data_IF_746978976538
#
_entry.id   IF_746978976538
#
_cell.length_a   1.000
_cell.length_b   1.000
_cell.length_c   1.000
_cell.angle_alpha   90.00
_cell.angle_beta   90.00
_cell.angle_gamma   90.00
#
_symmetry.space_group_name_H-M   'P 1'
#
loop_
_entity.id
_entity.type
_entity.pdbx_description
1 polymer ?
#
# COMPACT_ATOMS: atom_id res chain seq x y z
N UNK A 1 102.27 46.67 -74.24
CA UNK A 1 103.35 46.54 -75.25
C UNK A 1 102.76 47.33 -76.41
N UNK A 2 101.44 46.89 -77.24
CA UNK A 2 101.16 46.97 -78.32
C UNK A 2 100.41 48.52 -78.81
N UNK A 3 99.85 49.09 -77.29
CA UNK A 3 99.50 50.71 -76.94
C UNK A 3 100.97 51.29 -76.60
N UNK A 4 101.75 50.59 -76.29
CA UNK A 4 103.08 51.43 -75.95
C UNK A 4 104.20 51.78 -77.20
N UNK A 5 103.21 50.70 -78.49
CA UNK A 5 104.20 51.01 -79.49
C UNK A 5 103.44 52.03 -80.47
N UNK A 6 102.05 52.33 -80.43
CA UNK A 6 101.32 52.97 -80.63
C UNK A 6 101.45 54.22 -80.30
N UNK A 7 101.89 54.46 -78.69
CA UNK A 7 102.08 56.08 -78.38
C UNK A 7 103.58 56.56 -78.84
N UNK A 8 104.34 55.83 -78.92
CA UNK A 8 105.95 56.45 -79.48
C UNK A 8 105.96 56.69 -80.82
N UNK A 9 105.09 55.71 -81.55
CA UNK A 9 104.77 56.52 -83.24
C UNK A 9 103.84 57.90 -83.24
N UNK A 10 102.96 58.25 -82.29
CA UNK A 10 102.39 59.61 -82.43
C UNK A 10 103.04 60.83 -81.59
N UNK A 11 104.69 60.37 -81.24
CA UNK A 11 105.50 61.36 -80.33
C UNK A 11 105.39 61.51 -79.07
N UNK A 12 104.35 60.76 -78.20
CA UNK A 12 103.66 61.31 -76.97
C UNK A 12 104.75 59.85 -76.07
N UNK A 13 105.99 60.49 -75.44
CA UNK A 13 107.01 60.01 -74.72
C UNK A 13 106.40 59.60 -73.26
N UNK A 14 105.92 60.08 -73.03
CA UNK A 14 105.40 60.27 -71.38
C UNK A 14 104.50 58.83 -71.27
N UNK A 15 103.34 58.84 -72.31
CA UNK A 15 102.25 57.96 -72.33
C UNK A 15 103.17 56.72 -73.12
N UNK A 16 104.22 56.67 -73.52
CA UNK A 16 105.60 55.58 -73.68
C UNK A 16 105.92 55.14 -72.63
N UNK A 17 106.64 55.65 -71.62
CA UNK A 17 106.98 55.57 -70.42
C UNK A 17 106.34 54.72 -69.47
N UNK A 18 104.86 55.64 -68.97
CA UNK A 18 104.35 54.60 -68.29
C UNK A 18 103.55 53.64 -68.69
N UNK A 19 102.93 52.98 -69.91
CA UNK A 19 102.59 51.58 -70.18
C UNK A 19 104.28 50.73 -70.15
N UNK A 20 105.04 51.11 -70.17
CA UNK A 20 106.42 50.33 -70.41
C UNK A 20 106.36 50.03 -68.25
N UNK A 21 105.73 51.41 -67.69
CA UNK A 21 106.35 50.68 -66.62
C UNK A 21 104.84 49.90 -66.03
N UNK A 22 104.11 49.76 -66.64
CA UNK A 22 102.36 48.97 -66.03
C UNK A 22 102.73 47.53 -67.09
N UNK A 23 103.41 47.47 -68.18
CA UNK A 23 103.93 46.30 -68.36
C UNK A 23 104.88 45.70 -67.25
N UNK A 24 105.68 46.37 -66.78
CA UNK A 24 106.65 45.68 -65.60
C UNK A 24 105.82 45.18 -64.56
N UNK A 25 105.43 46.15 -64.08
CA UNK A 25 104.58 45.65 -63.41
C UNK A 25 103.30 44.39 -63.46
N UNK A 26 102.71 44.62 -64.64
CA UNK A 26 101.85 42.98 -65.00
C UNK A 26 102.62 42.08 -64.56
N UNK A 27 103.97 42.12 -65.41
CA UNK A 27 104.88 41.13 -65.30
C UNK A 27 105.16 40.51 -63.73
N UNK A 28 105.33 41.21 -63.04
CA UNK A 28 105.83 40.85 -61.29
C UNK A 28 104.09 40.43 -61.03
N UNK A 29 103.11 40.75 -61.00
CA UNK A 29 101.81 40.59 -60.91
C UNK A 29 101.58 38.79 -61.42
N UNK A 30 101.95 38.83 -62.63
CA UNK A 30 101.97 37.84 -63.13
C UNK A 30 103.05 36.16 -62.72
N UNK A 31 103.87 36.70 -62.45
CA UNK A 31 104.68 35.97 -61.67
C UNK A 31 104.65 35.63 -60.08
N UNK A 32 103.94 36.18 -59.60
CA UNK A 32 103.69 36.45 -58.35
C UNK A 32 101.99 35.68 -58.29
N UNK A 33 101.05 35.19 -58.60
CA UNK A 33 99.73 34.82 -59.23
C UNK A 33 100.23 32.91 -59.37
N UNK A 34 101.56 32.92 -60.68
CA UNK A 34 102.36 31.65 -60.85
C UNK A 34 102.44 31.18 -59.64
N UNK A 35 102.85 31.84 -58.69
CA UNK A 35 104.17 31.47 -57.47
C UNK A 35 102.90 30.56 -56.95
N UNK A 36 101.71 31.88 -56.27
CA UNK A 36 100.35 31.39 -55.81
C UNK A 36 99.91 30.01 -56.09
N UNK A 37 99.95 29.90 -57.71
CA UNK A 37 99.77 28.70 -58.32
C UNK A 37 100.66 26.89 -58.04
N UNK A 38 102.18 27.44 -57.85
CA UNK A 38 102.71 26.69 -57.44
C UNK A 38 102.44 26.20 -55.81
N UNK A 39 102.66 27.32 -55.13
CA UNK A 39 102.37 26.91 -54.25
C UNK A 39 101.14 25.97 -53.34
N UNK A 40 100.27 25.89 -53.92
CA UNK A 40 98.83 25.34 -53.84
C UNK A 40 99.21 24.32 -52.95
N UNK A 41 98.57 23.95 -51.89
CA UNK A 41 98.94 22.79 -50.80
C UNK A 41 97.74 21.31 -51.44
N UNK A 42 96.77 21.45 -52.35
CA UNK A 42 96.35 20.21 -53.01
C UNK A 42 97.09 20.05 -54.27
N UNK A 43 97.42 19.41 -54.71
CA UNK A 43 98.21 19.14 -56.23
C UNK A 43 97.77 16.83 -56.72
N UNK A 44 96.95 16.96 -57.63
CA UNK A 44 96.64 15.75 -57.76
C UNK A 44 97.53 15.50 -58.99
N UNK A 45 97.94 13.84 -59.27
CA UNK A 45 98.84 13.58 -60.10
C UNK A 45 98.18 14.11 -61.60
N UNK A 46 97.52 14.46 -61.97
CA UNK A 46 97.01 15.43 -62.87
C UNK A 46 97.63 16.66 -63.27
N UNK A 47 97.44 17.33 -61.70
CA UNK A 47 97.91 18.96 -61.53
C UNK A 47 99.51 18.51 -61.53
N UNK A 48 100.28 17.96 -61.01
CA UNK A 48 101.59 17.45 -61.01
C UNK A 48 102.01 17.65 -62.35
N UNK A 49 101.27 16.79 -63.35
CA UNK A 49 102.18 16.50 -64.79
C UNK A 49 101.90 17.68 -65.88
N UNK A 50 101.08 18.73 -65.10
CA UNK A 50 100.69 20.33 -65.98
C UNK A 50 101.86 21.11 -65.52
N UNK A 51 101.91 21.14 -64.02
CA UNK A 51 102.75 22.30 -63.53
C UNK A 51 104.21 22.32 -63.48
N UNK A 52 104.91 21.24 -64.49
CA UNK A 52 106.49 21.35 -65.29
C UNK A 52 106.51 21.99 -66.41
N UNK A 53 105.07 21.54 -67.23
CA UNK A 53 105.59 22.13 -68.40
C UNK A 53 104.38 23.54 -69.11
N UNK A 54 104.15 23.90 -67.31
CA UNK A 54 103.43 25.18 -67.12
C UNK A 54 104.20 25.96 -66.75
N UNK A 55 105.25 25.76 -65.65
CA UNK A 55 106.44 26.15 -65.49
C UNK A 55 107.57 26.74 -66.56
N UNK A 56 107.93 25.87 -67.23
CA UNK A 56 108.35 26.09 -68.81
C UNK A 56 108.22 26.71 -69.34
N UNK A 57 106.84 26.58 -70.08
CA UNK A 57 106.17 27.45 -70.85
C UNK A 57 106.06 28.91 -70.77
N UNK A 58 105.92 29.12 -69.29
CA UNK A 58 105.25 30.24 -68.46
C UNK A 58 107.16 30.89 -68.51
N UNK A 59 107.73 30.79 -68.07
CA UNK A 59 109.48 31.29 -67.63
C UNK A 59 109.62 31.42 -69.46
N UNK A 60 109.80 30.45 -70.48
CA UNK A 60 110.08 30.81 -71.43
C UNK A 60 108.91 32.27 -72.19
N UNK A 61 108.08 32.29 -71.90
CA UNK A 61 107.42 33.32 -72.17
C UNK A 61 107.67 34.41 -72.30
N UNK A 62 107.83 34.54 -70.28
CA UNK A 62 108.25 35.44 -69.69
C UNK A 62 110.29 35.88 -70.13
N UNK A 63 110.91 34.94 -70.32
CA UNK A 63 111.91 35.40 -70.71
C UNK A 63 112.79 35.45 -71.74
N UNK A 64 111.88 34.87 -72.67
CA UNK A 64 112.50 34.39 -74.05
C UNK A 64 111.64 35.69 -74.91
N UNK A 65 110.25 35.56 -74.68
CA UNK A 65 109.26 36.47 -75.28
C UNK A 65 109.05 38.00 -74.57
N UNK A 66 108.62 37.97 -73.73
CA UNK A 66 108.24 39.63 -73.02
C UNK A 66 109.79 40.17 -72.53
N UNK A 67 110.47 39.78 -72.21
CA UNK A 67 112.18 40.56 -71.57
C UNK A 67 112.16 41.09 -73.20
N UNK A 68 112.88 40.55 -73.68
CA UNK A 68 113.45 41.20 -74.93
C UNK A 68 112.65 42.27 -75.59
N UNK A 69 111.18 41.82 -75.74
CA UNK A 69 110.54 43.34 -76.24
C UNK A 69 110.72 44.30 -75.27
N UNK A 70 110.38 43.97 -74.04
CA UNK A 70 110.69 45.14 -72.69
C UNK A 70 112.20 45.83 -73.20
N UNK A 71 113.09 45.29 -73.75
CA UNK A 71 114.81 45.94 -73.32
C UNK A 71 114.45 46.21 -75.27
N UNK A 72 114.01 45.63 -76.12
CA UNK A 72 113.37 46.64 -77.36
C UNK A 72 112.61 48.07 -77.40
N UNK A 73 111.91 47.46 -76.12
CA UNK A 73 110.94 49.17 -76.18
C UNK A 73 112.07 50.27 -75.38
N UNK A 74 112.59 49.54 -74.05
CA UNK A 74 113.50 50.59 -73.26
C UNK A 74 114.49 51.18 -74.46
N UNK A 75 114.57 50.61 -75.58
CA UNK A 75 115.78 51.21 -76.65
C UNK A 75 115.57 51.80 -77.39
N UNK A 76 113.82 52.29 -77.90
CA UNK A 76 112.84 52.75 -78.48
C UNK A 76 113.14 52.07 -80.00
N UNK A 77 113.16 50.75 -80.20
CA UNK A 77 113.64 49.67 -81.23
C UNK A 77 112.34 49.26 -81.21
N UNK A 78 111.09 50.23 -82.58
CA UNK A 78 110.11 49.72 -82.89
C UNK A 78 109.86 48.27 -83.75
N UNK A 79 110.85 48.56 -84.70
CA UNK A 79 110.71 47.02 -85.72
C UNK A 79 111.27 45.78 -84.77
N UNK A 80 112.28 45.62 -83.73
CA UNK A 80 112.88 45.18 -82.55
C UNK A 80 111.19 44.46 -82.04
N UNK A 81 110.61 45.46 -81.05
CA UNK A 81 109.10 44.93 -81.05
C UNK A 81 108.31 44.13 -81.66
N UNK A 82 108.15 44.28 -82.82
CA UNK A 82 107.18 43.76 -84.02
C UNK A 82 108.19 42.49 -84.05
N UNK A 83 109.05 42.53 -84.62
CA UNK A 83 109.40 41.04 -85.04
C UNK A 83 109.90 40.33 -83.87
N UNK A 84 110.43 40.76 -82.47
CA UNK A 84 110.07 39.71 -81.79
C UNK A 84 109.03 39.71 -80.94
N UNK A 85 107.80 40.19 -81.41
CA UNK A 85 106.63 39.78 -80.69
C UNK A 85 105.85 38.56 -81.88
N UNK A 86 106.08 38.84 -83.44
CA UNK A 86 105.82 38.25 -84.25
C UNK A 86 106.47 37.20 -84.44
N UNK A 87 107.68 36.87 -84.59
CA UNK A 87 108.65 35.29 -84.63
C UNK A 87 108.48 34.70 -83.53
N UNK A 88 108.32 35.18 -82.28
CA UNK A 88 108.98 34.54 -80.59
C UNK A 88 107.78 34.64 -79.63
N UNK A 89 107.03 35.70 -79.80
CA UNK A 89 106.55 36.23 -78.20
C UNK A 89 105.27 35.48 -78.15
N UNK A 90 104.55 35.83 -79.70
CA UNK A 90 103.08 35.07 -80.12
C UNK A 90 102.96 33.84 -79.95
N UNK A 91 104.51 33.35 -80.35
CA UNK A 91 104.35 31.56 -80.19
C UNK A 91 104.60 30.94 -79.04
N UNK A 92 105.37 31.86 -78.22
CA UNK A 92 104.94 31.76 -76.60
C UNK A 92 103.98 31.94 -76.07
N UNK A 93 103.21 32.60 -76.26
CA UNK A 93 101.77 32.84 -75.25
C UNK A 93 100.93 31.52 -76.08
N UNK A 94 100.86 31.37 -77.04
CA UNK A 94 100.17 30.46 -77.53
C UNK A 94 100.29 29.17 -76.90
N UNK A 95 101.95 28.32 -76.88
CA UNK A 95 102.19 27.65 -76.29
C UNK A 95 102.41 27.69 -74.65
N UNK A 96 102.16 28.32 -74.02
CA UNK A 96 101.77 28.68 -72.22
C UNK A 96 100.21 28.95 -72.28
N UNK A 97 99.94 29.04 -73.02
CA UNK A 97 98.38 29.41 -72.47
C UNK A 97 97.19 27.94 -73.21
N UNK A 98 97.78 27.15 -74.14
CA UNK A 98 97.49 25.67 -74.35
C UNK A 98 97.50 24.69 -73.00
N UNK A 99 98.44 25.21 -72.03
CA UNK A 99 99.03 24.73 -71.24
C UNK A 99 98.18 24.91 -69.66
N UNK A 100 98.03 26.48 -69.45
CA UNK A 100 97.35 26.84 -69.02
C UNK A 100 95.62 26.47 -68.77
N UNK A 101 95.55 26.46 -70.54
CA UNK A 101 93.74 26.10 -70.29
C UNK A 101 93.55 24.70 -69.88
N UNK A 102 94.69 23.98 -70.28
CA UNK A 102 94.78 22.66 -69.32
C UNK A 102 94.53 22.41 -68.04
N UNK A 103 95.27 22.87 -67.44
CA UNK A 103 95.30 23.51 -66.02
C UNK A 103 94.01 23.98 -65.19
N UNK A 104 94.04 24.85 -65.75
CA UNK A 104 91.86 25.65 -65.69
C UNK A 104 90.87 24.57 -65.86
N UNK A 105 91.15 23.82 -66.85
CA UNK A 105 90.21 23.10 -66.56
C UNK A 105 90.13 21.82 -65.77
N UNK A 106 91.14 21.50 -66.01
CA UNK A 106 91.30 20.15 -64.56
C UNK A 106 90.35 20.83 -63.33
N UNK A 107 90.68 21.65 -62.88
CA UNK A 107 90.69 22.48 -61.25
C UNK A 107 89.22 22.76 -61.61
N UNK A 108 88.47 23.50 -62.51
CA UNK A 108 86.76 24.00 -62.70
C UNK A 108 86.34 22.30 -62.61
N UNK A 109 86.96 20.85 -63.19
CA UNK A 109 86.06 19.62 -63.22
C UNK A 109 85.80 19.47 -61.67
N UNK A 110 86.91 19.28 -61.39
CA UNK A 110 87.58 19.11 -59.78
C UNK A 110 86.74 19.80 -58.67
N UNK A 111 86.68 21.11 -59.32
CA UNK A 111 85.58 22.07 -57.81
C UNK A 111 84.30 21.79 -58.49
N UNK A 112 83.38 21.32 -59.89
CA UNK A 112 82.62 20.68 -59.79
C UNK A 112 82.32 19.18 -58.93
N UNK A 113 82.90 18.36 -58.85
CA UNK A 113 82.50 17.17 -58.57
C UNK A 113 82.89 17.16 -57.00
N UNK A 114 83.43 18.35 -56.32
CA UNK A 114 83.64 17.95 -54.99
C UNK A 114 82.45 19.31 -54.54
N UNK A 115 82.00 20.25 -55.39
CA UNK A 115 80.34 20.45 -55.27
C UNK A 115 79.55 19.54 -55.12
N UNK A 116 79.39 18.60 -56.08
CA UNK A 116 78.34 17.81 -56.44
C UNK A 116 78.04 16.89 -55.30
N UNK A 117 79.76 16.17 -54.94
CA UNK A 117 79.10 15.71 -54.22
C UNK A 117 79.08 15.96 -52.34
N UNK A 118 79.44 17.19 -52.44
CA UNK A 118 79.01 17.99 -51.17
C UNK A 118 77.68 18.52 -51.05
N UNK A 119 76.89 18.51 -52.10
CA UNK A 119 75.82 19.07 -52.38
C UNK A 119 74.72 17.06 -52.31
N UNK A 120 75.18 15.96 -52.73
CA UNK A 120 74.94 15.14 -52.34
C UNK A 120 74.73 14.24 -51.29
N UNK A 121 76.13 14.67 -50.58
CA UNK A 121 76.01 14.03 -48.64
C UNK A 121 74.97 14.89 -47.78
N UNK A 122 74.65 16.48 -48.30
CA UNK A 122 73.96 17.27 -47.87
C UNK A 122 72.74 17.03 -47.51
N UNK A 123 72.21 16.57 -48.98
CA UNK A 123 70.73 16.05 -49.50
C UNK A 123 70.54 14.77 -48.20
N UNK A 124 71.64 13.75 -48.38
CA UNK A 124 71.08 12.56 -47.81
C UNK A 124 71.31 12.79 -46.16
N UNK A 125 71.60 13.58 -46.04
CA UNK A 125 71.88 13.98 -43.89
C UNK A 125 70.43 14.71 -43.82
N UNK A 126 70.00 15.44 -44.56
CA UNK A 126 68.82 16.22 -44.28
C UNK A 126 67.43 15.30 -44.79
N UNK A 127 67.88 14.47 -45.92
CA UNK A 127 66.48 13.27 -45.80
C UNK A 127 66.36 12.54 -44.20
N UNK A 128 67.82 11.71 -44.02
CA UNK A 128 67.94 10.86 -42.83
C UNK A 128 67.31 11.01 -41.74
N UNK A 129 67.53 12.56 -41.85
CA UNK A 129 67.17 13.45 -40.47
C UNK A 129 65.78 13.71 -40.10
N UNK A 130 65.10 13.94 -41.61
CA UNK A 130 63.83 13.97 -41.48
C UNK A 130 63.03 12.68 -41.44
N UNK A 131 63.37 11.71 -41.93
CA UNK A 131 62.89 10.53 -42.04
C UNK A 131 62.56 9.86 -40.67
N UNK A 132 63.82 10.11 -39.36
CA UNK A 132 63.96 9.91 -38.24
C UNK A 132 62.90 10.85 -37.31
N UNK A 133 63.05 11.86 -37.76
CA UNK A 133 61.91 12.79 -37.15
C UNK A 133 60.32 12.59 -37.10
N UNK A 134 60.21 12.23 -38.54
CA UNK A 134 58.95 11.49 -38.81
C UNK A 134 58.56 10.43 -38.52
N UNK A 135 59.66 9.29 -38.31
CA UNK A 135 59.09 8.25 -37.56
C UNK A 135 59.17 8.49 -35.94
N UNK A 136 59.64 8.74 -35.14
CA UNK A 136 59.48 9.56 -33.67
C UNK A 136 58.15 9.69 -33.66
N UNK A 137 57.65 11.07 -34.30
CA UNK A 137 55.81 11.59 -34.54
C UNK A 137 55.19 10.03 -34.45
N UNK A 138 55.43 9.70 -35.56
CA UNK A 138 54.60 8.39 -36.16
C UNK A 138 54.60 7.71 -34.61
N UNK A 139 55.38 7.25 -33.79
CA UNK A 139 55.48 6.37 -32.76
C UNK A 139 55.09 7.32 -31.62
N UNK A 140 55.19 8.51 -31.53
CA UNK A 140 54.49 9.22 -30.34
C UNK A 140 53.02 8.98 -30.69
N UNK A 141 52.20 9.48 -31.98
CA UNK A 141 51.12 9.40 -32.28
C UNK A 141 50.34 7.70 -32.08
N UNK A 142 51.13 6.83 -32.65
CA UNK A 142 50.26 5.41 -32.12
C UNK A 142 50.71 5.19 -30.94
N UNK A 143 51.36 5.90 -29.82
CA UNK A 143 51.16 5.64 -28.44
C UNK A 143 50.70 6.25 -27.77
N UNK A 144 50.10 7.42 -28.24
CA UNK A 144 48.69 8.44 -27.55
C UNK A 144 47.65 7.51 -27.63
N UNK A 145 47.72 7.65 -29.66
CA UNK A 145 46.23 6.18 -29.89
C UNK A 145 46.04 5.29 -28.96
N UNK A 146 46.74 4.51 -28.66
CA UNK A 146 46.94 3.37 -27.95
C UNK A 146 46.61 3.21 -26.81
N UNK A 147 47.05 4.28 -25.85
CA UNK A 147 46.88 4.91 -24.43
C UNK A 147 45.39 5.25 -24.43
N UNK A 148 44.77 6.15 -25.40
CA UNK A 148 43.52 6.53 -25.50
C UNK A 148 42.13 5.30 -25.99
N UNK A 149 42.81 4.66 -26.84
CA UNK A 149 41.98 3.50 -26.86
C UNK A 149 41.66 3.07 -25.64
N UNK A 150 42.95 1.96 -25.17
CA UNK A 150 43.00 1.89 -23.92
C UNK A 150 42.22 2.47 -22.87
N UNK A 151 42.80 3.52 -22.49
CA UNK A 151 41.77 4.21 -21.09
C UNK A 151 40.14 4.22 -21.88
N UNK A 152 40.00 4.22 -22.76
CA UNK A 152 38.64 4.72 -23.20
C UNK A 152 37.47 3.39 -22.84
N UNK A 153 38.27 2.30 -23.62
CA UNK A 153 37.93 1.08 -23.49
C UNK A 153 38.04 0.20 -22.05
N UNK A 154 38.68 0.61 -21.32
CA UNK A 154 39.13 -0.59 -19.93
C UNK A 154 38.72 0.58 -18.56
N UNK A 155 38.45 1.67 -18.66
CA UNK A 155 38.18 2.95 -17.53
C UNK A 155 37.11 3.49 -17.74
N UNK A 156 37.05 4.15 -19.28
CA UNK A 156 35.90 5.04 -18.97
C UNK A 156 34.50 4.44 -19.32
N UNK A 157 34.03 3.51 -20.39
CA UNK A 157 33.12 2.78 -20.60
C UNK A 157 32.69 2.04 -19.64
N UNK A 158 33.30 1.39 -19.01
CA UNK A 158 32.56 0.25 -18.23
C UNK A 158 32.33 1.61 -16.52
N UNK A 159 32.97 2.33 -16.35
CA UNK A 159 32.08 3.48 -15.54
C UNK A 159 31.19 4.27 -16.05
N UNK A 160 30.81 4.56 -17.22
CA UNK A 160 29.61 4.93 -17.48
C UNK A 160 28.32 4.04 -17.10
N UNK A 161 28.46 2.47 -17.51
CA UNK A 161 27.96 1.25 -17.36
C UNK A 161 26.95 1.79 -15.56
N UNK A 162 28.48 1.55 -14.79
CA UNK A 162 27.86 1.71 -13.82
C UNK A 162 27.03 3.28 -13.19
N UNK A 163 27.45 4.50 -13.28
CA UNK A 163 26.56 5.15 -13.16
C UNK A 163 25.44 5.00 -14.00
N UNK A 164 25.02 4.51 -15.09
CA UNK A 164 23.66 4.24 -15.78
C UNK A 164 22.77 3.68 -14.66
N UNK A 165 23.44 2.44 -13.85
CA UNK A 165 23.17 1.16 -13.19
C UNK A 165 22.81 2.13 -11.49
N UNK A 166 23.45 2.84 -11.42
CA UNK A 166 23.33 3.55 -9.84
C UNK A 166 22.24 4.27 -10.41
N UNK A 167 21.90 5.15 -11.55
CA UNK A 167 20.83 6.03 -11.51
C UNK A 167 19.38 5.79 -11.69
N UNK A 168 19.34 3.93 -12.62
CA UNK A 168 18.42 3.24 -12.62
C UNK A 168 17.83 2.28 -11.11
N UNK A 169 19.08 2.31 -9.91
CA UNK A 169 18.64 1.76 -9.08
C UNK A 169 17.89 3.21 -8.13
N UNK A 170 18.51 4.39 -8.15
CA UNK A 170 18.35 5.82 -7.78
C UNK A 170 16.71 5.63 -7.93
N UNK A 171 16.18 5.64 -9.47
CA UNK A 171 15.04 5.86 -9.91
C UNK A 171 13.94 4.10 -9.38
N UNK A 172 14.44 3.08 -8.71
CA UNK A 172 13.70 2.20 -8.11
C UNK A 172 13.72 1.16 -9.10
N UNK A 173 14.89 1.13 -9.84
CA UNK A 173 14.75 -0.03 -11.42
C UNK A 173 15.48 -0.62 -10.95
N UNK A 174 15.31 -1.88 -9.93
CA UNK A 174 16.64 -3.30 -9.49
C UNK A 174 16.21 -4.14 -10.64
N UNK A 175 15.67 -3.79 -12.17
CA UNK A 175 15.53 -5.01 -12.90
C UNK A 175 17.07 -5.30 -13.98
N UNK A 176 17.41 -4.36 -13.43
CA UNK A 176 18.77 -5.05 -14.30
C UNK A 176 19.61 -6.46 -14.13
N UNK A 177 20.46 -6.53 -15.64
CA UNK A 177 20.48 -8.29 -15.51
C UNK A 177 21.94 -8.07 -14.60
N UNK A 178 22.52 -8.82 -14.30
CA UNK A 178 24.05 -9.17 -14.45
C UNK A 178 24.74 -9.28 -14.93
N UNK A 179 26.25 -8.32 -15.20
CA UNK A 179 27.30 -8.53 -16.20
C UNK A 179 28.64 -8.87 -15.65
N UNK A 180 29.11 -9.69 -16.22
CA UNK A 180 30.33 -10.15 -16.47
C UNK A 180 31.28 -8.52 -16.03
N UNK A 181 31.98 -8.72 -14.80
CA UNK A 181 32.97 -7.71 -14.57
C UNK A 181 34.54 -8.43 -14.92
N UNK A 182 35.70 -7.40 -14.97
CA UNK A 182 36.97 -7.96 -15.04
C UNK A 182 37.01 -8.14 -13.95
N UNK A 183 38.48 -8.53 -13.46
CA UNK A 183 39.80 -8.77 -12.32
C UNK A 183 40.13 -7.37 -11.67
N UNK A 184 39.89 -6.00 -12.32
CA UNK A 184 40.60 -4.83 -11.98
C UNK A 184 39.20 -4.28 -10.81
N UNK A 185 39.68 -3.01 -10.22
CA UNK A 185 39.12 -2.07 -9.38
C UNK A 185 37.95 -1.60 -9.84
N UNK A 186 37.81 -1.72 -11.22
CA UNK A 186 36.39 -1.35 -11.55
C UNK A 186 35.70 -2.38 -11.90
N UNK A 187 35.75 -3.64 -12.38
CA UNK A 187 34.87 -4.70 -11.96
C UNK A 187 34.41 -5.35 -10.38
N UNK A 188 35.27 -4.66 -9.96
CA UNK A 188 35.00 -4.97 -8.47
C UNK A 188 33.82 -4.17 -7.99
N UNK A 189 33.94 -3.03 -8.22
CA UNK A 189 32.69 -2.04 -8.04
C UNK A 189 31.40 -2.33 -8.72
N UNK A 190 31.36 -2.57 -10.26
CA UNK A 190 30.37 -3.61 -10.41
C UNK A 190 29.99 -4.61 -9.86
N UNK A 191 31.00 -5.74 -9.05
CA UNK A 191 30.21 -6.72 -8.32
C UNK A 191 29.83 -6.08 -6.71
N UNK A 192 29.93 -4.87 -6.77
CA UNK A 192 29.53 -4.34 -5.18
C UNK A 192 28.42 -4.26 -5.79
N UNK A 193 28.31 -3.30 -6.56
CA UNK A 193 26.89 -2.64 -7.40
C UNK A 193 25.58 -3.49 -7.49
N UNK A 194 25.94 -4.45 -8.03
CA UNK A 194 25.54 -6.30 -8.18
C UNK A 194 24.73 -6.45 -6.84
N UNK A 195 25.50 -7.05 -6.05
CA UNK A 195 25.35 -7.79 -4.72
C UNK A 195 24.22 -6.12 -3.89
N UNK A 196 24.78 -4.93 -3.80
CA UNK A 196 23.68 -4.12 -3.45
C UNK A 196 22.31 -4.09 -4.26
N UNK A 197 22.57 -4.31 -5.26
CA UNK A 197 20.88 -4.22 -6.54
C UNK A 197 20.26 -5.51 -5.84
N UNK A 198 20.88 -6.62 -5.46
CA UNK A 198 20.38 -7.77 -5.09
C UNK A 198 19.76 -7.73 -3.55
N UNK A 199 20.80 -7.11 -3.04
CA UNK A 199 19.98 -7.20 -1.35
C UNK A 199 18.81 -6.03 -1.51
N UNK A 200 19.01 -4.97 -2.08
CA UNK A 200 17.07 -4.07 -2.50
C UNK A 200 16.66 -4.84 -2.79
N UNK A 201 16.36 -5.71 -3.89
CA UNK A 201 15.22 -6.58 -4.72
C UNK A 201 15.12 -7.20 -3.64
N UNK A 202 15.54 -8.09 -2.20
CA UNK A 202 14.77 -8.93 -1.91
C UNK A 202 14.36 -7.88 -0.76
N UNK A 203 14.84 -6.76 -0.14
CA UNK A 203 14.26 -5.94 0.97
C UNK A 203 12.65 -5.15 0.21
N UNK A 204 13.07 -5.29 -0.79
CA UNK A 204 11.53 -4.20 -1.58
C UNK A 204 10.81 -5.54 -1.72
N UNK A 205 11.47 -6.94 -2.05
CA UNK A 205 10.23 -7.88 -2.01
C UNK A 205 9.62 -8.04 -1.24
N UNK A 206 10.47 -8.11 0.16
CA UNK A 206 9.83 -8.49 1.67
C UNK A 206 8.87 -7.39 1.76
N UNK A 207 9.28 -6.35 1.82
CA UNK A 207 8.61 -5.26 2.01
C UNK A 207 6.59 -5.27 1.34
N UNK A 208 7.17 -5.40 -0.01
CA UNK A 208 5.61 -5.55 -0.72
C UNK A 208 4.79 -6.93 -0.50
N UNK A 209 5.20 -7.97 -0.24
CA UNK A 209 4.27 -9.27 0.49
C UNK A 209 4.18 -8.54 1.56
N UNK A 210 5.05 -7.93 2.53
CA UNK A 210 4.03 -7.28 3.81
C UNK A 210 2.98 -6.28 3.76
N UNK A 211 3.10 -5.47 2.59
CA UNK A 211 2.39 -4.33 2.15
C UNK A 211 1.23 -5.40 1.91
N UNK A 212 0.81 -6.08 0.74
CA UNK A 212 -0.01 -7.05 0.84
C UNK A 212 -0.85 -8.10 1.41
N UNK A 213 -0.26 -8.92 2.21
CA UNK A 213 -0.54 -9.16 3.70
C UNK A 213 -1.16 -8.42 4.51
N UNK A 214 -0.78 -6.89 4.74
CA UNK A 214 -1.36 -5.95 5.83
C UNK A 214 -2.71 -5.49 4.81
N UNK A 215 -2.72 -5.40 3.47
CA UNK A 215 -3.87 -5.16 3.02
C UNK A 215 -5.19 -5.93 2.71
N UNK A 216 -4.49 -7.63 2.81
CA UNK A 216 -5.56 -8.53 2.92
C UNK A 216 -6.46 -8.01 4.59
N UNK A 217 -5.15 -8.37 5.33
CA UNK A 217 -5.52 -8.64 6.88
C UNK A 217 -6.97 -7.66 7.28
N UNK A 218 -6.21 -6.01 6.57
CA UNK A 218 -7.11 -4.95 6.68
C UNK A 218 -8.44 -4.97 6.34
N UNK A 219 -8.90 -6.00 4.97
CA UNK A 219 -9.99 -6.23 4.18
C UNK A 219 -10.89 -7.45 5.17
N UNK A 220 -9.93 -8.35 5.28
CA UNK A 220 -10.95 -8.98 6.28
C UNK A 220 -11.29 -8.69 7.51
N UNK A 221 -10.81 -7.57 8.46
CA UNK A 221 -11.17 -7.14 9.37
C UNK A 221 -12.38 -6.10 8.96
N UNK A 222 -12.12 -5.37 7.67
CA UNK A 222 -13.18 -4.51 6.92
C UNK A 222 -14.09 -5.09 7.36
N UNK A 223 -14.46 -6.73 6.58
CA UNK A 223 -15.59 -7.50 6.45
C UNK A 223 -16.19 -7.90 7.72
N UNK A 224 -15.26 -8.20 8.66
CA UNK A 224 -15.83 -9.03 9.88
C UNK A 224 -16.36 -7.79 10.69
N UNK A 225 -15.74 -6.60 10.03
CA UNK A 225 -16.35 -4.92 11.62
C UNK A 225 -17.55 -5.20 10.71
N UNK A 226 -18.25 -5.22 9.12
CA UNK A 226 -19.36 -5.20 8.97
C UNK A 226 -20.55 -5.86 9.38
N UNK A 227 -19.75 -7.53 9.18
CA UNK A 227 -20.57 -8.33 9.91
C UNK A 227 -20.71 -7.93 11.36
N UNK A 228 -19.94 -7.77 12.25
CA UNK A 228 -20.21 -7.47 13.85
C UNK A 228 -21.12 -6.28 13.85
N UNK A 229 -21.23 -5.38 13.39
CA UNK A 229 -21.95 -3.83 13.09
C UNK A 229 -23.18 -4.48 12.78
N UNK A 230 -23.85 -5.74 11.97
CA UNK A 230 -24.89 -5.81 11.03
C UNK A 230 -25.47 -6.71 12.06
N UNK A 231 -24.82 -7.81 13.24
CA UNK A 231 -24.98 -8.12 13.94
C UNK A 231 -25.50 -7.73 15.45
N UNK A 232 -24.59 -6.50 15.51
CA UNK A 232 -24.94 -5.24 17.01
C UNK A 232 -26.19 -5.07 16.70
N UNK A 233 -26.49 -4.32 14.99
CA UNK A 233 -28.16 -3.89 15.09
C UNK A 233 -29.03 -5.05 15.15
N UNK A 234 -28.87 -6.27 14.56
CA UNK A 234 -30.19 -7.30 14.91
C UNK A 234 -30.14 -7.14 16.50
N UNK A 235 -28.60 -7.73 17.23
CA UNK A 235 -28.95 -7.48 18.73
C UNK A 235 -29.62 -6.85 19.36
N UNK A 236 -29.49 -5.66 19.21
CA UNK A 236 -29.97 -4.16 19.31
C UNK A 236 -31.46 -4.01 19.05
N UNK A 237 -31.75 -4.52 17.60
CA UNK A 237 -33.59 -4.98 17.71
C UNK A 237 -34.02 -5.91 18.23
N UNK A 238 -33.38 -6.97 18.61
CA UNK A 238 -33.94 -7.92 19.44
C UNK A 238 -34.04 -7.71 20.83
N UNK A 239 -33.17 -6.73 21.37
CA UNK A 239 -33.54 -6.07 22.80
C UNK A 239 -34.14 -5.04 23.19
N UNK A 240 -34.41 -4.05 21.84
CA UNK A 240 -35.77 -3.65 22.02
C UNK A 240 -36.78 -4.57 21.75
N UNK A 241 -37.04 -5.32 20.89
CA UNK A 241 -38.29 -6.07 21.30
C UNK A 241 -38.38 -6.86 22.22
N UNK A 242 -37.73 -7.16 23.23
CA UNK A 242 -37.42 -8.00 24.06
C UNK A 242 -37.91 -6.89 25.21
N UNK A 243 -37.28 -5.55 25.31
CA UNK A 243 -37.49 -4.77 26.41
C UNK A 243 -39.44 -4.10 25.96
N UNK A 244 -39.52 -4.28 25.01
CA UNK A 244 -41.22 -3.87 24.65
C UNK A 244 -42.08 -5.19 25.24
N UNK A 245 -42.09 -6.76 24.88
CA UNK A 245 -42.39 -7.97 25.35
C UNK A 245 -42.12 -7.29 27.15
N UNK A 246 -40.98 -7.27 27.58
CA UNK A 246 -41.07 -6.89 29.18
C UNK A 246 -42.04 -6.16 29.97
N UNK A 247 -42.56 -4.79 29.09
CA UNK A 247 -43.43 -3.83 29.71
C UNK A 247 -44.96 -4.32 29.14
N UNK A 248 -44.99 -5.00 27.96
CA UNK A 248 -46.28 -6.23 28.28
C UNK A 248 -46.57 -7.08 29.08
N UNK A 249 -45.36 -7.75 29.73
CA UNK A 249 -45.07 -8.51 30.79
C UNK A 249 -45.85 -8.43 31.68
N UNK A 250 -44.65 -7.09 31.72
CA UNK A 250 -45.28 -6.26 33.21
C UNK A 250 -46.48 -5.76 33.59
N UNK A 251 -47.69 -5.26 32.40
CA UNK A 251 -48.47 -4.46 32.52
C UNK A 251 -49.63 -5.59 32.70
N UNK A 252 -49.14 -6.90 32.00
CA UNK A 252 -50.78 -8.59 32.00
C UNK A 252 -50.02 -8.66 33.87
N UNK A 253 -49.13 -8.88 34.18
CA UNK A 253 -48.60 -9.04 35.81
C UNK A 253 -49.71 -8.30 36.43
N UNK A 254 -49.07 -6.89 36.53
CA UNK A 254 -49.77 -6.14 37.32
C UNK A 254 -51.14 -6.66 37.12
N UNK A 255 -52.11 -6.51 36.39
CA UNK A 255 -53.31 -6.70 35.51
C UNK A 255 -54.06 -8.16 36.57
N UNK A 256 -53.25 -9.37 36.49
CA UNK A 256 -53.46 -10.46 37.48
C UNK A 256 -53.02 -10.09 38.59
N UNK A 257 -52.51 -9.35 39.29
CA UNK A 257 -52.39 -9.25 40.36
C UNK A 257 -53.95 -8.32 41.09
N UNK A 258 -54.03 -6.96 40.35
CA UNK A 258 -54.98 -6.37 40.58
C UNK A 258 -55.97 -7.42 40.09
N UNK A 259 -56.40 -8.13 39.17
CA UNK A 259 -57.71 -8.91 39.11
C UNK A 259 -58.26 -9.94 39.90
N UNK A 260 -57.13 -10.86 40.71
CA UNK A 260 -56.91 -11.46 41.85
C UNK A 260 -57.15 -10.70 43.23
N UNK A 261 -56.94 -9.61 43.20
CA UNK A 261 -57.52 -8.82 43.98
C UNK A 261 -58.90 -8.06 44.59
N UNK A 262 -59.57 -7.82 43.10
CA UNK A 262 -60.83 -7.73 42.90
C UNK A 262 -61.75 -9.46 43.23
N UNK A 263 -61.07 -10.27 42.69
CA UNK A 263 -62.05 -11.80 42.63
C UNK A 263 -61.86 -12.13 43.99
N UNK A 264 -60.81 -11.89 44.87
CA UNK A 264 -60.63 -12.08 46.13
C UNK A 264 -61.93 -11.05 47.12
N UNK A 265 -61.86 -10.08 46.80
CA UNK A 265 -62.73 -9.70 47.24
C UNK A 265 -64.59 -9.51 47.06
N UNK A 266 -64.47 -10.02 46.09
CA UNK A 266 -66.18 -10.95 45.11
C UNK A 266 -66.08 -12.00 46.21
N UNK A 267 -65.09 -12.79 45.92
CA UNK A 267 -65.33 -14.03 47.00
C UNK A 267 -66.09 -13.63 48.44
N UNK A 268 -64.88 -13.03 48.66
CA UNK A 268 -65.28 -12.32 50.54
C UNK A 268 -66.54 -11.59 50.47
N UNK A 269 -67.36 -10.67 49.53
CA UNK A 269 -68.76 -10.56 49.25
C UNK A 269 -69.87 -11.77 49.13
N UNK A 270 -69.54 -12.69 48.56
CA UNK A 270 -70.60 -13.79 48.17
C UNK A 270 -70.10 -14.92 49.49
N UNK A 271 -69.49 -15.01 49.79
CA UNK A 271 -68.78 -15.77 50.91
C UNK A 271 -69.76 -15.01 52.32
N UNK A 272 -70.00 -13.33 52.20
CA UNK A 272 -70.52 -13.25 53.55
C UNK A 272 -72.49 -13.15 53.32
N UNK A 273 -72.74 -12.98 51.81
CA UNK A 273 -73.97 -13.23 51.67
C UNK A 273 -74.37 -14.99 51.85
N UNK A 274 -73.63 -16.08 51.63
CA UNK A 274 -73.60 -16.83 51.47
C UNK A 274 -74.04 -17.58 53.15
N UNK A 275 -73.02 -16.83 54.37
CA UNK A 275 -73.34 -17.40 55.72
C UNK A 275 -74.51 -16.54 55.89
N UNK A 276 -75.18 -15.30 55.66
CA UNK A 276 -75.99 -14.75 56.02
C UNK A 276 -77.76 -15.20 55.65
N UNK A 277 -77.47 -15.67 54.15
CA UNK A 277 -78.26 -17.66 53.71
C UNK A 277 -78.48 -18.81 54.83
N UNK A 278 -77.30 -18.85 55.15
CA UNK A 278 -77.43 -19.90 56.06
C UNK A 278 -78.02 -19.69 57.48
N UNK A 279 -77.89 -18.22 58.16
CA UNK A 279 -78.38 -17.70 59.44
C UNK A 279 -80.25 -17.97 58.94
N UNK A 280 -80.17 -17.20 58.02
CA UNK A 280 -81.73 -17.21 57.40
C UNK A 280 -82.69 -18.35 57.74
N UNK A 281 -81.94 -19.53 56.78
CA UNK A 281 -82.22 -21.09 56.40
C UNK A 281 -82.49 -21.50 57.90
N UNK A 282 -81.64 -21.26 59.23
CA UNK A 282 -81.46 -22.17 60.29
C UNK A 282 -82.15 -21.43 60.98
N UNK A 283 -82.96 -19.84 60.93
CA UNK A 283 -84.25 -19.51 61.76
C UNK A 283 -85.42 -20.29 60.95
N UNK A 284 -85.58 -20.23 59.73
CA UNK A 284 -86.79 -20.76 59.14
C UNK A 284 -86.96 -22.50 59.96
N UNK A 285 -85.86 -23.08 59.89
CA UNK A 285 -85.92 -24.62 60.27
C UNK A 285 -86.47 -24.57 61.94
N UNK A 286 -85.81 -23.47 62.92
CA UNK A 286 -86.12 -22.82 64.16
C UNK A 286 -87.90 -22.73 64.15
N UNK A 287 -88.25 -22.34 62.82
CA UNK A 287 -89.96 -21.86 62.98
C UNK A 287 -90.67 -22.86 62.57
N UNK A 288 -90.02 -23.96 61.53
CA UNK A 288 -90.42 -24.79 61.52
C UNK A 288 -90.97 -26.10 62.82
N UNK A 289 -90.12 -25.88 63.50
CA UNK A 289 -90.00 -26.98 64.40
C UNK A 289 -91.22 -26.17 65.67
N UNK A 290 -90.89 -24.82 65.69
CA UNK A 290 -91.98 -24.56 66.19
C UNK A 290 -93.45 -24.71 65.77
N UNK A 291 -93.77 -24.38 64.26
CA UNK A 291 -94.75 -25.01 64.04
C UNK A 291 -95.43 -26.56 64.31
N UNK A 292 -94.50 -27.13 64.47
CA UNK A 292 -94.45 -28.44 64.34
C UNK A 292 -94.90 -28.77 65.63
N UNK A 293 -94.02 -28.24 66.51
CA UNK A 293 -94.76 -28.90 68.21
C UNK A 293 -96.04 -28.27 67.99
N UNK A 294 -96.50 -26.49 67.79
CA UNK A 294 -97.81 -26.02 67.80
C UNK A 294 -99.14 -27.61 66.99
N UNK A 295 -98.46 -27.81 66.33
CA UNK A 295 -99.67 -29.09 65.50
C UNK A 295 -99.54 -30.12 66.06
N UNK A 296 -98.67 -30.49 66.67
CA UNK A 296 -98.97 -31.84 67.68
C UNK A 296 -99.70 -31.84 68.86
N UNK A 297 -99.64 -30.12 69.68
CA UNK A 297 -100.67 -29.93 70.48
C UNK A 297 -101.72 -29.30 70.32
N UNK A 298 -101.92 -29.38 69.10
CA UNK A 298 -103.46 -28.91 68.27
C UNK A 298 -103.96 -31.15 68.21
N UNK A 299 -103.47 -31.31 67.52
CA UNK A 299 -103.66 -32.81 67.47
C UNK A 299 -104.36 -33.54 68.73
N UNK A 300 -103.69 -33.22 70.09
CA UNK A 300 -103.74 -33.67 71.32
C UNK A 300 -105.12 -33.16 71.81
N UNK A 301 -105.56 -31.65 71.47
CA UNK A 301 -106.82 -31.12 71.81
C UNK A 301 -107.82 -31.66 71.47
N UNK A 302 -107.71 -32.05 69.59
CA UNK A 302 -108.48 -32.74 68.89
C UNK A 302 -109.03 -33.90 69.53
N UNK A 303 -107.78 -34.57 69.72
CA UNK A 303 -108.14 -35.89 70.82
C UNK A 303 -108.67 -35.73 71.49
N UNK A 304 -108.63 -35.19 72.60
CA UNK A 304 -109.45 -34.60 73.96
C UNK A 304 -110.95 -34.27 73.25
N UNK A 305 -111.36 -33.17 72.06
CA UNK A 305 -112.20 -33.05 71.66
C UNK A 305 -113.20 -33.97 71.05
N UNK A 306 -112.26 -35.21 70.48
CA UNK A 306 -113.08 -36.40 70.11
C UNK A 306 -113.70 -37.47 71.40
N UNK A 307 -112.91 -37.54 72.31
CA UNK A 307 -112.95 -38.16 73.73
C UNK A 307 -114.08 -37.51 74.28
N UNK A 308 -114.06 -36.32 74.10
CA UNK A 308 -115.67 -35.05 74.67
C UNK A 308 -116.64 -35.33 74.29
N UNK A 309 -116.67 -35.57 72.92
CA UNK A 309 -117.58 -36.20 71.82
C UNK A 309 -118.51 -37.12 72.27
N UNK A 310 -117.16 -38.53 72.02
CA UNK A 310 -117.81 -39.34 72.38
C UNK A 310 -118.69 -39.66 73.66
N UNK A 311 -118.20 -39.25 74.82
CA UNK A 311 -118.57 -39.02 76.28
C UNK A 311 -120.15 -38.27 75.72
N UNK A 312 -119.94 -37.74 75.51
CA UNK A 312 -121.20 -36.63 74.90
C UNK A 312 -122.22 -37.70 74.34
N UNK A 313 -121.88 -38.07 73.40
CA UNK A 313 -122.64 -39.52 72.54
C UNK A 313 -123.15 -40.52 73.35
N UNK A 314 -122.66 -40.90 74.57
CA UNK A 314 -122.87 -41.99 75.38
C UNK A 314 -123.87 -41.22 76.41
N UNK A 315 -123.91 -40.41 76.78
CA UNK A 315 -124.54 -39.71 77.82
C UNK A 315 -126.05 -39.13 77.18
N UNK A 316 -126.24 -38.69 76.06
CA UNK A 316 -127.05 -39.03 75.19
C UNK A 316 -127.74 -39.80 75.08
N UNK A 317 -127.04 -40.83 74.35
CA UNK A 317 -127.77 -42.38 74.41
C UNK A 317 -128.52 -42.79 75.95
N UNK A 318 -127.87 -42.51 77.11
CA UNK A 318 -128.37 -43.21 78.44
C UNK A 318 -129.48 -42.11 78.91
N UNK A 319 -129.24 -40.43 78.33
CA UNK A 319 -130.41 -39.48 78.80
C UNK A 319 -131.60 -40.42 77.71
N UNK A 320 -131.67 -40.87 76.20
CA UNK A 320 -132.33 -41.14 75.74
C UNK A 320 -133.13 -42.12 75.97
N UNK A 321 -132.51 -43.25 76.45
CA UNK A 321 -133.01 -44.74 76.99
C UNK A 321 -133.86 -44.34 78.00
N UNK A 322 -133.73 -43.36 79.38
CA UNK A 322 -134.04 -42.98 80.27
C UNK A 322 -135.30 -42.28 80.18
N UNK A 323 -135.05 -41.18 79.23
CA UNK A 323 -136.66 -40.73 78.31
C UNK A 323 -137.49 -41.64 77.95
N UNK A 324 -136.85 -42.27 77.19
CA UNK A 324 -138.14 -43.40 76.38
C UNK A 324 -138.66 -44.40 77.84
N UNK A 325 -137.99 -44.33 79.05
CA UNK A 325 -138.55 -45.08 80.47
C UNK A 325 -139.79 -44.41 81.04
N UNK A 326 -139.63 -42.85 80.80
CA UNK A 326 -140.42 -42.43 81.18
C UNK A 326 -141.83 -42.11 80.72
N UNK A 327 -142.34 -42.80 79.47
CA UNK A 327 -143.18 -43.00 78.51
C UNK A 327 -143.75 -41.48 78.10
N UNK A 328 -144.99 -41.15 78.03
CA UNK A 328 -145.43 -39.57 77.41
C UNK A 328 -144.72 -38.66 77.93
N UNK A 329 -144.00 -38.56 79.22
CA UNK A 329 -143.69 -37.51 79.85
C UNK A 329 -142.35 -37.14 79.46
N UNK A 330 -141.61 -38.38 79.23
CA UNK A 330 -140.32 -38.05 78.79
C UNK A 330 -139.91 -37.61 77.25
N UNK A 331 -141.18 -37.39 76.81
CA UNK A 331 -140.88 -37.23 75.31
C UNK A 331 -140.46 -35.94 74.74
N UNK A 332 -140.44 -34.69 75.36
CA UNK A 332 -139.79 -33.45 75.11
C UNK A 332 -137.88 -33.65 75.37
N UNK A 333 -137.46 -34.30 76.63
CA UNK A 333 -136.32 -34.89 76.89
C UNK A 333 -135.78 -36.35 76.17
N UNK A 334 -136.64 -36.98 75.37
CA UNK A 334 -136.00 -37.73 74.44
C UNK A 334 -135.95 -37.04 72.66
N UNK A 335 -136.41 -35.76 72.86
CA UNK A 335 -135.87 -34.96 70.92
C UNK A 335 -134.79 -34.29 71.30
N UNK A 336 -134.44 -34.10 72.72
CA UNK A 336 -133.45 -32.97 73.34
C UNK A 336 -132.08 -34.25 73.44
N UNK A 337 -132.20 -35.30 74.02
CA UNK A 337 -131.31 -36.02 73.94
C UNK A 337 -131.03 -36.86 72.76
N UNK A 338 -131.64 -36.87 71.60
CA UNK A 338 -131.51 -37.22 70.09
C UNK A 338 -131.04 -36.23 69.38
N UNK A 339 -130.98 -34.72 69.96
CA UNK A 339 -130.24 -33.79 68.99
C UNK A 339 -128.66 -33.39 69.87
N UNK A 340 -128.92 -33.69 71.01
CA UNK A 340 -127.54 -33.78 71.99
C UNK A 340 -126.36 -34.84 70.72
N UNK A 341 -127.37 -36.18 70.89
CA UNK A 341 -126.87 -37.11 70.15
C UNK A 341 -125.58 -36.44 68.60
N UNK A 342 -127.11 -36.20 67.99
CA UNK A 342 -126.58 -35.54 66.90
C UNK A 342 -125.76 -34.43 66.41
N UNK A 343 -125.96 -34.17 67.68
CA UNK A 343 -124.70 -32.39 67.62
C UNK A 343 -123.27 -33.43 68.25
N UNK A 344 -123.25 -34.14 68.90
CA UNK A 344 -122.15 -35.10 69.27
C UNK A 344 -121.06 -35.98 68.69
N UNK A 345 -122.22 -36.55 67.56
CA UNK A 345 -121.98 -37.30 66.63
C UNK A 345 -121.48 -36.33 65.11
N UNK A 346 -121.60 -34.95 64.81
CA UNK A 346 -121.26 -34.07 63.97
C UNK A 346 -119.87 -33.62 64.48
N UNK A 347 -119.72 -33.34 65.89
CA UNK A 347 -118.59 -32.95 66.61
C UNK A 347 -117.47 -34.28 66.58
N UNK A 348 -117.87 -35.20 66.73
CA UNK A 348 -116.40 -36.37 66.68
C UNK A 348 -116.44 -36.52 65.31
N UNK A 349 -117.32 -36.16 64.34
CA UNK A 349 -116.54 -36.07 62.66
C UNK A 349 -115.77 -34.85 62.47
N UNK A 350 -116.24 -34.02 62.95
CA UNK A 350 -115.41 -32.63 62.24
C UNK A 350 -114.18 -32.53 63.41
N UNK A 351 -114.16 -33.60 64.62
CA UNK A 351 -112.98 -33.75 65.13
C UNK A 351 -111.57 -34.82 64.45
N UNK A 352 -112.21 -35.58 63.81
CA UNK A 352 -111.39 -36.79 63.09
C UNK A 352 -110.85 -35.78 61.52
N UNK A 353 -111.96 -34.93 61.10
CA UNK A 353 -111.73 -34.27 59.71
C UNK A 353 -110.27 -33.37 60.01
N UNK A 354 -110.50 -32.39 61.49
CA UNK A 354 -109.59 -31.78 61.81
C UNK A 354 -108.14 -32.60 62.17
N UNK A 355 -108.06 -33.57 63.00
CA UNK A 355 -106.86 -34.90 63.14
C UNK A 355 -106.27 -35.09 62.26
N UNK A 356 -107.50 -35.16 61.07
CA UNK A 356 -106.37 -35.75 59.37
C UNK A 356 -105.71 -34.73 59.07
N UNK A 357 -106.30 -33.53 58.81
CA UNK A 357 -105.71 -32.20 58.53
C UNK A 357 -104.33 -32.15 59.31
N UNK A 358 -103.96 -31.90 60.40
CA UNK A 358 -103.02 -31.57 61.28
C UNK A 358 -102.25 -32.89 61.07
N UNK A 359 -102.90 -34.15 61.42
CA UNK A 359 -101.23 -34.58 60.68
C UNK A 359 -101.06 -34.43 59.09
N UNK A 360 -101.80 -34.84 58.44
CA UNK A 360 -101.24 -33.72 57.40
C UNK A 360 -100.18 -32.79 57.21
N UNK A 361 -100.97 -31.61 58.07
CA UNK A 361 -99.91 -30.67 58.31
C UNK A 361 -98.16 -30.91 58.64
N UNK A 362 -98.85 -31.62 59.79
CA UNK A 362 -96.92 -32.47 60.44
C UNK A 362 -96.00 -33.23 59.43
N UNK A 363 -97.00 -33.82 58.70
CA UNK A 363 -95.53 -34.38 57.68
C UNK A 363 -95.23 -33.15 56.38
N UNK A 364 -96.05 -32.25 55.98
CA UNK A 364 -95.73 -31.20 55.19
C UNK A 364 -94.82 -30.46 55.60
N UNK A 365 -94.85 -29.83 56.88
CA UNK A 365 -93.77 -29.35 58.07
C UNK A 365 -92.41 -29.78 58.12
N UNK A 366 -92.54 -31.25 58.26
CA UNK A 366 -91.56 -32.18 58.47
C UNK A 366 -90.53 -32.05 57.42
N UNK A 367 -91.69 -32.70 55.78
CA UNK A 367 -90.48 -32.72 54.91
C UNK A 367 -89.97 -31.17 54.30
N UNK A 368 -90.77 -30.06 54.58
CA UNK A 368 -90.15 -28.77 54.47
C UNK A 368 -89.37 -28.43 55.55
N UNK A 369 -89.11 -29.08 56.72
CA UNK A 369 -87.87 -29.08 57.72
C UNK A 369 -86.38 -30.05 57.29
N UNK A 370 -86.80 -30.77 56.40
CA UNK A 370 -85.57 -31.76 55.82
C UNK A 370 -84.79 -30.87 54.72
N UNK A 371 -86.21 -30.15 53.95
CA UNK A 371 -85.66 -29.57 52.22
C UNK A 371 -84.79 -28.35 53.27
N UNK A 372 -85.20 -27.40 53.35
CA UNK A 372 -84.80 -26.20 54.76
C UNK A 372 -83.05 -26.32 54.98
N UNK A 373 -83.13 -28.01 55.27
CA UNK A 373 -82.20 -28.18 56.53
C UNK A 373 -81.02 -28.53 55.16
N UNK A 374 -81.11 -29.35 54.06
CA UNK A 374 -80.60 -29.54 53.18
C UNK A 374 -79.70 -28.50 52.48
N UNK A 375 -81.20 -27.59 52.43
CA UNK A 375 -80.30 -26.62 51.85
C UNK A 375 -79.31 -25.16 52.61
N UNK A 376 -79.45 -25.92 53.99
CA UNK A 376 -78.42 -25.16 54.99
C UNK A 376 -77.46 -25.79 54.96
N UNK A 377 -77.10 -27.33 54.58
CA UNK A 377 -75.81 -27.74 54.33
C UNK A 377 -75.14 -27.17 52.95
N UNK A 378 -75.94 -27.22 52.12
CA UNK A 378 -75.27 -27.28 50.88
C UNK A 378 -74.85 -25.66 51.12
N UNK A 379 -75.21 -24.04 51.76
CA UNK A 379 -74.62 -23.01 52.12
C UNK A 379 -73.57 -23.67 52.77
N UNK A 380 -73.06 -24.30 54.05
CA UNK A 380 -72.14 -24.56 54.14
C UNK A 380 -70.84 -24.88 53.33
N UNK A 381 -71.66 -26.26 52.63
CA UNK A 381 -70.48 -25.86 51.41
C UNK A 381 -69.78 -25.23 50.48
N UNK A 382 -71.03 -24.11 50.33
CA UNK A 382 -70.47 -22.77 49.40
C UNK A 382 -69.50 -22.07 50.03
N UNK A 383 -69.90 -21.94 50.99
CA UNK A 383 -69.21 -21.21 51.94
C UNK A 383 -67.36 -21.34 52.09
N UNK A 384 -67.16 -22.96 51.89
CA UNK A 384 -66.07 -23.66 52.48
C UNK A 384 -65.56 -23.67 50.56
N UNK A 385 -66.25 -23.83 49.63
CA UNK A 385 -66.01 -23.68 48.34
C UNK A 385 -65.19 -22.22 47.64
N UNK A 386 -66.49 -21.07 48.64
CA UNK A 386 -65.76 -19.81 48.35
C UNK A 386 -64.21 -19.18 49.26
N UNK A 387 -64.63 -20.21 50.10
CA UNK A 387 -62.84 -20.14 50.98
C UNK A 387 -62.16 -20.31 50.47
N UNK A 388 -62.02 -21.25 49.73
CA UNK A 388 -60.78 -21.98 48.88
C UNK A 388 -60.50 -20.87 47.50
N UNK A 389 -61.34 -20.41 46.87
CA UNK A 389 -61.29 -19.63 45.95
C UNK A 389 -60.43 -18.54 46.66
N UNK A 390 -60.90 -17.98 47.63
CA UNK A 390 -60.14 -17.00 48.37
C UNK A 390 -59.02 -16.97 48.89
N UNK A 391 -58.39 -18.17 48.94
CA UNK A 391 -57.11 -18.78 49.33
C UNK A 391 -56.17 -19.37 47.82
N UNK A 392 -56.87 -19.72 46.65
CA UNK A 392 -56.29 -19.52 45.51
C UNK A 392 -56.05 -17.78 44.98
N UNK A 393 -57.02 -17.21 45.14
CA UNK A 393 -57.07 -15.35 44.47
C UNK A 393 -55.78 -15.27 45.32
N UNK A 394 -55.58 -15.47 46.54
CA UNK A 394 -53.99 -14.81 47.21
C UNK A 394 -53.02 -15.60 47.16
N UNK A 395 -52.96 -16.56 46.94
CA UNK A 395 -51.91 -17.34 46.20
C UNK A 395 -51.56 -16.35 44.76
N UNK A 396 -52.33 -16.55 43.92
CA UNK A 396 -52.32 -15.71 42.57
C UNK A 396 -51.51 -13.91 42.58
N UNK A 397 -52.12 -13.50 43.63
CA UNK A 397 -51.49 -12.01 43.87
C UNK A 397 -50.15 -11.86 44.52
N UNK A 398 -49.77 -13.17 45.48
CA UNK A 398 -48.16 -12.96 46.40
C UNK A 398 -47.62 -13.72 44.42
N UNK A 399 -47.62 -14.55 44.03
CA UNK A 399 -47.40 -15.23 42.96
C UNK A 399 -46.96 -14.08 41.84
N UNK A 400 -47.93 -12.87 41.37
CA UNK A 400 -47.77 -11.98 40.44
C UNK A 400 -47.08 -11.29 41.09
N UNK A 401 -47.20 -10.67 42.17
CA UNK A 401 -46.19 -9.57 42.79
C UNK A 401 -44.70 -10.07 42.68
N UNK A 402 -44.09 -11.19 42.81
CA UNK A 402 -42.68 -11.57 42.97
C UNK A 402 -42.63 -12.08 41.33
N UNK A 403 -43.83 -12.17 40.57
CA UNK A 403 -43.11 -12.05 38.86
C UNK A 403 -42.65 -10.27 38.55
N UNK A 404 -43.80 -9.71 39.39
CA UNK A 404 -43.52 -8.22 38.65
C UNK A 404 -41.99 -7.52 39.17
N UNK A 405 -41.47 -8.48 40.48
CA UNK A 405 -40.14 -8.16 41.69
C UNK A 405 -38.98 -8.72 40.28
N UNK A 406 -39.46 -10.03 40.00
CA UNK A 406 -38.33 -11.11 39.04
C UNK A 406 -38.35 -10.05 37.82
N UNK A 407 -39.44 -9.16 37.30
CA UNK A 407 -39.31 -8.83 35.89
C UNK A 407 -38.43 -7.31 35.91
N UNK A 408 -38.58 -6.49 36.93
CA UNK A 408 -38.00 -5.43 37.61
C UNK A 408 -36.68 -5.79 37.73
N UNK A 409 -36.31 -6.72 38.01
CA UNK A 409 -34.29 -7.20 37.96
C UNK A 409 -34.03 -7.46 36.87
N UNK A 410 -34.45 -7.92 35.39
CA UNK A 410 -34.38 -8.60 34.28
C UNK A 410 -34.08 -6.99 33.29
N UNK A 411 -35.43 -5.78 33.57
CA UNK A 411 -35.84 -5.06 32.77
C UNK A 411 -34.60 -3.73 33.53
#
# INVERSE_FOLDING_TARGET
MLQSCAAARIGEMDGYRADLARTETRIKQAREGFKIYMDRKMKTPADLALDGPLTTSFNAYIDKGLKPMIESAKQGSFEGIVAQETDVTRKLDDAYNAVLLKAIKSRTERAEAINAEAAHQSRVGFIAMAAAFAAALLLVLVLVLLTFVFLRRVVINPLRLSVGRIERIAQGDLTAPEQAYGRNGIGSLLHNLQLMQASLVRTVGTVREGAVAIYQGSSEISAGNTDLSSRTEQQASALEQTAASMEQLTATVKQNAKNAHHASQLAADASGKARSGGELVSGVVKTMNNISGSSKKIAEITNVINSIAFQTNILALNAAVEAARAGEQGRGFAVVASEVRNLAQRSAQAAKEIESLIAESVDLISNGSHQVGEAGSTMGEIVEAVRRVTDIMAEIAAASDEQSRGIQQVA
#
